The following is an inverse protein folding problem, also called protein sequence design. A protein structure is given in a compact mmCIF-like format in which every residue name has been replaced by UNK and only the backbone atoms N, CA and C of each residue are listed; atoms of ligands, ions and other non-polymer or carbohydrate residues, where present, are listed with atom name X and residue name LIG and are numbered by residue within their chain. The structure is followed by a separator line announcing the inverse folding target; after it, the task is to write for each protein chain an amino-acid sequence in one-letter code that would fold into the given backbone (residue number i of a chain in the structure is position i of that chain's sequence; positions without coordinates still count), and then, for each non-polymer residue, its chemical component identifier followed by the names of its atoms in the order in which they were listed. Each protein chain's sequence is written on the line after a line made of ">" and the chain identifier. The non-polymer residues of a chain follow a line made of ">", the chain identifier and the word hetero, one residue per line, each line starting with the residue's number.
data_IF_137741093703
#
_entry.id   IF_137741093703
#
_cell.length_a   1.000
_cell.length_b   1.000
_cell.length_c   1.000
_cell.angle_alpha   90.00
_cell.angle_beta   90.00
_cell.angle_gamma   90.00
#
_symmetry.space_group_name_H-M   'P 1'
#
loop_
_entity.id
_entity.type
_entity.pdbx_description
1 polymer ?
#
# COMPACT_ATOMS: atom_id res chain seq x y z
N UNK A 1 32.95 69.49 26.28
CA UNK A 1 32.65 67.46 26.61
C UNK A 1 31.18 66.77 26.50
N UNK A 2 30.80 66.67 25.40
CA UNK A 2 29.58 66.12 24.99
C UNK A 2 29.62 64.54 25.33
N UNK A 3 28.26 64.28 26.53
CA UNK A 3 28.06 62.93 26.58
C UNK A 3 27.39 62.67 25.64
N UNK A 4 27.79 61.59 24.95
CA UNK A 4 26.91 60.65 23.68
C UNK A 4 26.08 59.98 24.67
N UNK A 5 24.53 59.57 24.71
CA UNK A 5 23.48 59.19 25.40
C UNK A 5 23.84 57.63 24.72
N UNK A 6 24.14 56.76 24.79
CA UNK A 6 23.88 55.36 23.76
C UNK A 6 22.06 54.87 24.36
N UNK A 7 21.45 54.91 23.05
CA UNK A 7 20.11 54.82 23.20
C UNK A 7 20.18 53.17 22.68
N UNK A 8 20.40 52.29 23.53
CA UNK A 8 20.37 51.14 23.36
C UNK A 8 18.45 50.58 22.79
N UNK A 9 18.28 50.76 21.90
CA UNK A 9 17.04 50.62 20.86
C UNK A 9 16.99 48.58 21.00
N UNK A 10 16.78 48.43 21.89
CA UNK A 10 15.99 46.67 21.78
C UNK A 10 15.09 47.05 21.43
N UNK A 11 14.70 46.53 20.27
CA UNK A 11 13.50 46.26 19.38
C UNK A 11 12.52 45.51 20.49
N UNK A 12 11.85 46.01 21.39
CA UNK A 12 10.95 44.76 21.87
C UNK A 12 9.86 44.50 20.66
N UNK A 13 10.55 43.13 21.02
CA UNK A 13 9.09 42.17 20.32
C UNK A 13 7.92 41.92 20.44
N UNK A 14 6.56 41.88 19.92
CA UNK A 14 5.38 41.84 19.91
C UNK A 14 4.79 41.14 20.69
N UNK A 15 4.11 40.95 21.33
CA UNK A 15 2.79 39.31 21.74
C UNK A 15 2.61 38.99 20.89
N UNK A 16 2.05 39.69 19.95
CA UNK A 16 1.83 38.76 18.58
C UNK A 16 2.82 37.97 18.15
N UNK A 17 4.03 38.73 17.96
CA UNK A 17 5.14 38.06 17.02
C UNK A 17 5.76 36.90 18.06
N UNK A 18 5.98 36.53 19.35
CA UNK A 18 5.82 35.79 19.96
C UNK A 18 4.56 34.63 19.87
N UNK A 19 3.88 35.45 20.19
CA UNK A 19 2.52 34.03 19.60
C UNK A 19 2.94 33.28 17.89
N UNK A 20 3.30 34.21 17.07
CA UNK A 20 3.47 33.35 15.70
C UNK A 20 4.72 33.09 15.86
N UNK A 21 5.84 32.66 16.73
CA UNK A 21 7.26 32.25 16.87
C UNK A 21 6.45 31.06 17.60
N UNK A 22 5.48 31.19 18.72
CA UNK A 22 5.58 30.08 19.13
C UNK A 22 4.75 29.09 18.09
N UNK A 23 3.87 29.29 17.14
CA UNK A 23 2.64 29.05 16.13
C UNK A 23 4.22 28.06 15.42
N UNK A 24 5.16 28.31 14.83
CA UNK A 24 6.22 28.33 13.93
C UNK A 24 6.91 27.09 14.90
N UNK A 25 7.47 27.37 16.23
CA UNK A 25 8.41 26.61 16.61
C UNK A 25 7.39 25.66 17.52
N UNK A 26 6.33 25.41 17.72
CA UNK A 26 5.60 24.45 18.60
C UNK A 26 6.35 23.41 19.11
N UNK A 27 6.98 22.77 18.28
CA UNK A 27 7.81 21.36 17.94
C UNK A 27 9.28 21.09 18.69
N UNK A 28 9.86 22.71 19.36
CA UNK A 28 10.66 22.51 19.96
C UNK A 28 10.49 22.88 21.69
N UNK A 29 11.45 22.58 22.40
CA UNK A 29 11.36 22.68 23.67
C UNK A 29 10.93 24.21 24.27
N UNK A 30 9.72 24.55 23.91
CA UNK A 30 9.69 26.00 24.48
C UNK A 30 9.25 25.90 26.10
N UNK A 31 10.24 26.71 26.71
CA UNK A 31 9.40 27.35 27.89
C UNK A 31 8.97 28.89 28.65
N UNK A 32 8.66 29.28 29.52
CA UNK A 32 7.72 30.55 29.91
C UNK A 32 8.95 31.41 29.81
N UNK A 33 10.31 31.16 30.75
CA UNK A 33 11.41 31.69 30.53
C UNK A 33 11.99 32.07 29.30
N UNK A 34 11.99 31.16 28.48
CA UNK A 34 12.68 31.47 27.31
C UNK A 34 11.79 32.31 26.19
N UNK A 35 10.12 32.23 26.26
CA UNK A 35 9.88 33.05 25.79
C UNK A 35 9.62 34.46 26.17
N UNK A 36 9.68 34.67 27.64
CA UNK A 36 10.04 35.90 28.27
C UNK A 36 11.09 36.44 27.71
N UNK A 37 12.27 36.17 27.55
CA UNK A 37 13.51 36.32 27.33
C UNK A 37 13.35 37.10 26.12
N UNK A 38 12.94 36.28 24.88
CA UNK A 38 12.74 36.32 23.48
C UNK A 38 11.66 37.55 23.51
N UNK A 39 10.68 38.41 24.62
CA UNK A 39 9.61 39.20 24.93
C UNK A 39 10.19 40.43 25.19
N UNK A 40 11.70 40.13 26.08
CA UNK A 40 12.14 41.31 26.79
C UNK A 40 11.07 41.92 28.10
N UNK A 41 10.55 40.69 28.21
CA UNK A 41 9.67 40.93 29.62
C UNK A 41 10.48 39.73 30.88
N UNK A 42 9.97 40.28 31.76
CA UNK A 42 9.85 39.10 33.19
C UNK A 42 8.75 37.90 33.24
N UNK A 43 9.26 37.02 33.18
CA UNK A 43 8.65 35.87 33.03
C UNK A 43 6.93 36.00 33.46
N UNK A 44 7.04 36.63 35.01
CA UNK A 44 5.74 36.87 35.41
C UNK A 44 5.23 37.51 34.68
N UNK A 45 5.43 38.78 34.45
CA UNK A 45 4.90 39.86 33.47
C UNK A 45 4.58 39.25 32.08
N UNK A 46 5.03 38.38 31.44
CA UNK A 46 4.90 37.96 30.16
C UNK A 46 3.66 36.83 30.08
N UNK A 47 3.41 36.15 31.46
CA UNK A 47 2.71 35.36 31.78
C UNK A 47 0.87 35.61 31.83
N UNK A 48 1.01 36.85 32.39
CA UNK A 48 0.03 37.90 32.44
C UNK A 48 -0.64 39.10 31.21
N UNK A 49 0.47 39.16 30.85
CA UNK A 49 0.29 40.45 29.60
C UNK A 49 -0.15 39.07 28.03
N UNK A 50 0.50 38.31 28.09
CA UNK A 50 0.43 36.86 26.89
C UNK A 50 -1.63 36.89 27.52
N UNK A 51 -1.88 36.03 28.47
CA UNK A 51 -2.97 35.69 28.75
C UNK A 51 -3.94 36.63 28.42
N UNK A 52 -3.50 38.28 28.77
CA UNK A 52 -4.44 39.25 28.96
C UNK A 52 -4.70 39.32 27.22
N UNK A 53 -3.93 39.50 26.51
CA UNK A 53 -3.21 39.73 24.52
C UNK A 53 -4.54 38.77 24.63
N UNK A 54 -4.42 37.73 24.78
CA UNK A 54 -5.00 36.59 23.89
C UNK A 54 -5.97 35.23 24.75
N UNK A 55 -6.42 36.17 25.55
CA UNK A 55 -7.67 34.82 26.80
C UNK A 55 -7.61 33.71 26.86
N UNK A 56 -6.03 33.38 26.78
CA UNK A 56 -5.37 32.25 27.15
C UNK A 56 -3.58 32.12 27.73
N UNK A 57 -2.97 31.01 28.11
CA UNK A 57 -2.13 31.37 28.76
C UNK A 57 -0.84 30.70 27.61
N UNK A 58 0.32 31.04 27.88
CA UNK A 58 1.09 30.94 26.70
C UNK A 58 1.34 29.18 26.69
N UNK A 59 1.45 28.96 27.73
CA UNK A 59 1.58 27.27 28.03
C UNK A 59 -0.04 26.52 27.64
N UNK A 60 -0.85 27.15 27.83
CA UNK A 60 -2.43 26.26 26.65
C UNK A 60 -2.08 26.68 25.66
N UNK A 61 -1.94 27.93 24.93
CA UNK A 61 -1.44 27.86 23.27
C UNK A 61 -0.69 27.26 22.93
N UNK A 62 0.30 26.75 23.23
CA UNK A 62 1.16 25.73 22.98
C UNK A 62 0.69 24.51 22.82
N UNK A 63 -0.03 23.82 24.04
CA UNK A 63 -0.50 22.57 24.00
C UNK A 63 -1.27 22.70 23.48
N UNK A 64 -2.45 23.22 22.49
CA UNK A 64 -3.69 23.46 22.16
C UNK A 64 -2.94 23.09 20.46
N UNK A 65 -2.09 23.64 19.88
CA UNK A 65 -0.69 23.69 18.60
C UNK A 65 -0.49 22.26 18.74
N UNK A 66 0.28 22.18 19.90
CA UNK A 66 0.93 20.31 19.70
C UNK A 66 -0.41 19.49 19.60
N UNK A 67 -1.17 19.68 20.32
CA UNK A 67 -2.39 18.93 19.82
C UNK A 67 -2.94 18.81 18.88
N UNK A 68 -3.44 19.77 18.70
CA UNK A 68 -3.77 19.90 17.20
C UNK A 68 -2.85 18.94 16.09
N UNK A 69 -1.30 19.37 16.04
CA UNK A 69 -0.93 18.82 15.06
C UNK A 69 -1.11 17.31 15.27
N UNK A 70 -0.76 16.56 17.05
CA UNK A 70 -0.77 15.01 17.09
C UNK A 70 -1.92 14.75 16.74
N UNK A 71 -3.24 15.29 17.08
CA UNK A 71 -4.41 14.85 16.02
C UNK A 71 -4.40 14.68 14.64
N UNK A 72 -3.72 15.55 13.77
CA UNK A 72 -3.04 15.46 12.31
C UNK A 72 -2.12 14.43 12.19
N UNK A 73 -1.07 14.17 13.01
CA UNK A 73 -0.50 12.87 12.67
C UNK A 73 -1.27 11.57 12.70
N UNK A 74 -2.14 11.04 14.18
CA UNK A 74 -2.56 10.40 14.51
C UNK A 74 -4.00 10.05 13.35
N UNK A 75 -4.31 10.91 12.76
CA UNK A 75 -5.17 10.44 11.62
C UNK A 75 -4.55 10.38 10.04
N UNK A 76 -3.31 10.93 9.53
CA UNK A 76 -2.96 11.16 8.46
C UNK A 76 -1.72 10.09 8.08
N UNK A 77 -1.39 9.37 9.72
CA UNK A 77 0.15 8.82 9.64
C UNK A 77 0.18 7.52 10.51
N UNK A 78 0.91 6.65 9.89
CA UNK A 78 1.40 5.27 10.91
C UNK A 78 2.44 5.63 12.11
N UNK A 79 2.58 6.74 11.85
CA UNK A 79 4.11 7.13 13.08
C UNK A 79 3.56 6.47 14.38
N UNK A 80 4.54 5.78 14.98
CA UNK A 80 4.83 5.15 16.38
C UNK A 80 4.38 6.41 17.24
N UNK A 81 3.69 6.11 18.38
CA UNK A 81 3.39 7.37 19.39
C UNK A 81 4.05 7.48 19.64
N UNK A 82 5.64 7.11 19.84
CA UNK A 82 6.82 8.09 20.69
C UNK A 82 7.19 9.05 19.63
N UNK A 83 7.24 8.53 18.41
CA UNK A 83 7.48 9.69 16.94
C UNK A 83 6.84 10.43 16.85
N UNK A 84 5.05 10.39 16.67
CA UNK A 84 4.30 11.67 17.03
C UNK A 84 4.83 13.00 18.39
N UNK A 85 4.56 11.82 19.30
CA UNK A 85 5.24 13.09 20.65
C UNK A 85 6.39 13.46 20.51
N UNK A 86 7.38 13.15 19.73
CA UNK A 86 8.87 13.61 19.60
C UNK A 86 8.66 15.05 18.24
N UNK A 87 7.42 14.58 17.39
CA UNK A 87 7.44 15.58 16.68
C UNK A 87 6.75 16.79 16.76
N UNK A 88 5.99 16.65 17.65
CA UNK A 88 4.55 17.21 18.68
C UNK A 88 5.36 18.12 19.23
N UNK A 89 6.61 17.94 19.39
CA UNK A 89 7.28 18.74 21.47
C UNK A 89 7.60 18.32 22.26
N UNK A 90 6.94 16.85 22.68
CA UNK A 90 7.05 16.03 23.83
C UNK A 90 8.45 14.79 23.59
N UNK A 91 9.55 14.92 25.15
CA UNK A 91 10.58 13.91 25.11
C UNK A 91 9.61 12.65 25.23
N UNK A 92 8.62 12.64 26.35
CA UNK A 92 8.35 11.47 26.73
C UNK A 92 6.72 10.88 26.07
N UNK A 93 6.91 9.98 25.44
CA UNK A 93 5.90 9.50 25.04
C UNK A 93 4.29 8.98 26.35
N UNK A 94 4.71 8.20 27.42
CA UNK A 94 3.78 8.42 28.06
C UNK A 94 2.96 9.80 28.66
N UNK A 95 3.71 10.70 28.80
CA UNK A 95 3.28 12.09 29.12
C UNK A 95 2.72 12.70 28.10
N UNK A 96 3.16 12.54 26.85
CA UNK A 96 2.39 12.46 26.10
C UNK A 96 0.87 12.08 25.40
N UNK A 97 0.96 10.91 25.95
CA UNK A 97 -0.20 10.52 25.50
C UNK A 97 -1.02 10.63 27.39
N UNK A 98 -0.70 10.88 28.00
CA UNK A 98 -1.83 11.43 29.50
C UNK A 98 -1.93 13.12 28.81
N UNK A 99 -1.42 13.75 28.66
CA UNK A 99 -1.59 15.26 27.92
C UNK A 99 -2.61 15.21 27.18
N UNK A 100 -2.57 14.67 26.17
CA UNK A 100 -3.45 14.40 24.81
C UNK A 100 -4.46 13.68 25.57
N UNK A 101 -4.69 12.52 26.70
CA UNK A 101 -6.11 11.83 27.10
C UNK A 101 -6.57 13.14 27.94
N UNK A 102 -6.31 13.79 28.58
CA UNK A 102 -6.61 15.20 29.15
C UNK A 102 -6.96 16.17 28.56
N UNK A 103 -6.69 16.58 27.25
CA UNK A 103 -7.13 17.84 26.14
C UNK A 103 -8.09 17.24 25.49
N UNK A 104 -8.09 16.04 25.26
CA UNK A 104 -9.15 15.46 23.94
C UNK A 104 -9.93 14.39 24.36
N UNK A 105 -10.08 13.95 26.00
CA UNK A 105 -10.57 12.81 26.68
C UNK A 105 -10.78 11.30 26.41
N UNK A 106 -9.87 11.54 25.17
CA UNK A 106 -9.72 9.87 24.89
C UNK A 106 -7.94 9.75 24.37
N UNK A 107 -7.80 8.27 24.58
CA UNK A 107 -6.36 8.08 24.30
C UNK A 107 -6.08 8.64 23.17
N UNK A 108 -4.19 8.33 22.61
CA UNK A 108 -4.07 8.81 20.82
C UNK A 108 -4.43 7.38 20.09
N UNK A 109 -3.93 6.62 20.82
CA UNK A 109 -4.32 4.96 20.09
C UNK A 109 -5.89 5.53 19.67
N UNK A 110 -7.01 5.48 20.73
CA UNK A 110 -8.23 5.18 20.71
C UNK A 110 -8.39 6.69 19.57
N UNK A 111 -8.28 7.68 19.69
CA UNK A 111 -8.54 8.95 18.77
C UNK A 111 -7.95 8.37 17.03
N UNK A 112 -6.93 7.80 16.67
CA UNK A 112 -6.17 7.51 15.58
C UNK A 112 -7.28 6.53 15.17
N UNK A 113 -7.97 5.68 15.49
CA UNK A 113 -8.66 4.57 15.60
C UNK A 113 -10.06 4.82 15.16
N UNK A 114 -10.32 6.01 16.03
CA UNK A 114 -11.93 6.85 15.47
C UNK A 114 -11.83 7.60 14.47
N UNK A 115 -10.21 8.23 14.20
CA UNK A 115 -10.60 9.46 13.11
C UNK A 115 -9.75 8.72 12.04
N UNK A 116 -9.64 7.88 11.75
CA UNK A 116 -9.54 7.11 10.40
C UNK A 116 -10.56 6.41 9.66
N UNK A 117 -10.77 7.17 8.34
CA UNK A 117 -11.71 6.70 7.52
C UNK A 117 -11.36 5.12 7.42
N UNK A 118 -12.83 4.57 7.40
CA UNK A 118 -13.34 3.32 6.84
C UNK A 118 -13.62 3.09 5.47
N UNK A 119 -12.64 2.54 4.96
CA UNK A 119 -12.43 2.54 3.38
C UNK A 119 -12.82 0.85 3.11
N UNK A 120 -13.97 0.87 2.40
CA UNK A 120 -14.29 -0.18 1.33
C UNK A 120 -13.81 -0.18 0.10
N UNK A 121 -14.28 -1.09 -0.65
CA UNK A 121 -13.62 -1.97 -2.47
C UNK A 121 -14.10 -3.18 -2.41
N UNK A 122 -14.68 -3.03 -3.56
CA UNK A 122 -15.16 -4.80 -4.40
C UNK A 122 -14.12 -5.80 -5.42
N UNK A 123 -12.83 -4.36 -5.52
CA UNK A 123 -12.39 -4.84 -6.19
C UNK A 123 -10.99 -5.56 -5.55
N UNK A 124 -10.37 -6.79 -5.86
CA UNK A 124 -9.05 -7.34 -5.48
C UNK A 124 -8.05 -6.88 -5.53
N UNK A 125 -7.84 -6.14 -6.86
CA UNK A 125 -6.30 -4.99 -7.06
C UNK A 125 -6.53 -3.96 -6.11
N UNK A 126 -7.73 -3.32 -5.89
CA UNK A 126 -7.83 -1.99 -5.35
C UNK A 126 -7.45 -2.33 -3.76
N UNK A 127 -8.03 -3.81 -3.34
CA UNK A 127 -7.72 -4.64 -2.12
C UNK A 127 -5.91 -4.43 -1.59
N UNK A 128 -5.12 -4.74 -2.82
CA UNK A 128 -3.85 -5.14 -2.78
C UNK A 128 -3.23 -3.47 -2.99
N UNK A 129 -3.42 -2.94 -3.48
CA UNK A 129 -3.34 -1.21 -3.11
C UNK A 129 -3.63 -0.72 -1.87
N UNK A 130 -4.43 -0.68 -1.75
CA UNK A 130 -5.01 -0.59 0.08
C UNK A 130 -3.74 -0.74 0.86
N UNK A 131 -3.55 -2.16 0.55
CA UNK A 131 -2.51 -3.33 1.36
C UNK A 131 -1.33 -2.85 1.56
N UNK A 132 -0.97 -1.90 0.21
CA UNK A 132 0.26 -1.68 0.12
C UNK A 132 0.43 -0.07 1.31
N UNK A 133 -1.02 0.37 0.85
CA UNK A 133 -0.15 1.51 1.95
C UNK A 133 -0.50 1.74 3.40
N UNK A 134 -0.85 0.24 3.70
CA UNK A 134 -0.82 0.23 5.33
C UNK A 134 -2.41 0.21 6.09
N UNK A 135 -3.35 -0.25 4.66
CA UNK A 135 -4.48 0.19 5.14
C UNK A 135 -5.63 -0.86 5.14
N UNK A 136 -6.23 -1.40 6.34
CA UNK A 136 -6.58 -2.73 6.11
C UNK A 136 -8.41 -2.37 5.54
N UNK A 137 -8.98 -2.41 4.49
CA UNK A 137 -10.34 -2.11 4.39
C UNK A 137 -11.55 -2.33 5.61
N UNK A 138 -12.53 -2.02 5.59
CA UNK A 138 -13.54 -2.30 6.26
C UNK A 138 -14.39 -3.51 5.77
N UNK A 139 -14.33 -3.62 4.35
CA UNK A 139 -15.13 -4.52 3.12
C UNK A 139 -14.13 -5.12 2.08
N UNK A 140 -13.96 -5.90 1.88
CA UNK A 140 -12.92 -6.13 0.77
C UNK A 140 -13.38 -7.33 -0.07
N UNK A 141 -13.10 -8.00 -1.08
CA UNK A 141 -13.02 -9.28 -1.66
C UNK A 141 -12.08 -10.19 -1.04
N UNK A 142 -12.48 -10.85 -0.08
CA UNK A 142 -11.32 -12.46 0.22
C UNK A 142 -11.80 -13.55 -0.30
N UNK A 143 -11.36 -14.47 -0.68
CA UNK A 143 -11.69 -15.41 -1.40
C UNK A 143 -10.45 -16.51 -1.24
N UNK A 144 -10.31 -17.74 -0.56
CA UNK A 144 -9.79 -18.56 -0.23
C UNK A 144 -8.93 -19.31 -1.76
N UNK A 145 -9.93 -18.98 -2.48
CA UNK A 145 -9.64 -20.01 -4.08
C UNK A 145 -8.49 -19.01 -4.60
N UNK A 146 -9.06 -18.01 -5.42
CA UNK A 146 -8.93 -16.98 -5.78
C UNK A 146 -7.85 -15.60 -5.94
N UNK A 147 -8.02 -15.69 -4.15
CA UNK A 147 -7.37 -14.54 -3.83
C UNK A 147 -6.59 -15.01 -2.05
N UNK A 148 -5.88 -16.70 -2.40
CA UNK A 148 -5.71 -16.53 -1.10
C UNK A 148 -4.56 -16.00 -0.48
N UNK A 149 -3.59 -15.08 -1.23
CA UNK A 149 -2.59 -15.00 0.23
C UNK A 149 -3.20 -13.80 0.80
N UNK A 150 -4.53 -13.29 0.16
CA UNK A 150 -5.59 -12.02 1.01
C UNK A 150 -5.80 -13.15 1.77
N UNK A 151 -6.62 -13.71 1.76
CA UNK A 151 -7.38 -15.01 2.30
C UNK A 151 -6.47 -15.01 3.80
N UNK A 152 -5.73 -15.66 3.37
CA UNK A 152 -4.52 -16.29 4.91
C UNK A 152 -3.89 -15.01 5.71
N UNK A 153 -3.69 -13.79 5.22
CA UNK A 153 -3.18 -12.90 5.37
C UNK A 153 -3.77 -12.02 6.31
N UNK A 154 -5.32 -11.66 5.91
CA UNK A 154 -6.32 -10.95 6.59
C UNK A 154 -7.83 -11.23 6.89
N UNK A 155 -8.06 -12.24 6.38
CA UNK A 155 -9.80 -12.95 6.79
C UNK A 155 -9.84 -12.53 8.20
N UNK A 156 -9.33 -12.70 8.92
CA UNK A 156 -9.34 -12.22 10.73
C UNK A 156 -9.34 -10.91 10.69
N UNK A 157 -8.31 -9.83 10.15
CA UNK A 157 -8.26 -8.62 10.18
C UNK A 157 -9.21 -7.88 9.74
N UNK A 158 -10.30 -8.27 7.76
CA UNK A 158 -11.51 -7.48 7.30
C UNK A 158 -12.31 -8.14 7.53
N UNK A 159 -13.08 -7.32 8.32
CA UNK A 159 -14.36 -7.69 8.98
C UNK A 159 -15.59 -8.30 8.33
N UNK A 160 -15.60 -7.70 7.20
CA UNK A 160 -16.39 -8.02 6.08
C UNK A 160 -15.95 -8.50 4.83
N UNK A 161 -16.33 -9.61 4.30
CA UNK A 161 -15.74 -10.28 2.98
C UNK A 161 -16.61 -10.41 1.81
N UNK A 162 -16.93 -9.43 0.97
CA UNK A 162 -17.49 -9.43 -0.28
C UNK A 162 -17.38 -10.46 -1.48
N UNK A 163 -18.28 -10.74 -2.29
CA UNK A 163 -18.09 -11.97 -3.37
C UNK A 163 -17.31 -10.76 -4.42
N UNK A 164 -16.34 -11.73 -5.04
CA UNK A 164 -15.73 -11.36 -5.95
C UNK A 164 -16.35 -11.43 -7.74
N UNK A 165 -17.23 -12.32 -7.67
CA UNK A 165 -17.53 -12.44 -8.56
C UNK A 165 -19.23 -12.10 -9.11
N UNK A 166 -20.01 -11.20 -8.33
CA UNK A 166 -20.60 -10.75 -8.62
C UNK A 166 -20.93 -9.72 -7.63
N UNK A 167 -19.92 -7.99 -8.10
CA UNK A 167 -20.04 -7.04 -7.15
C UNK A 167 -20.92 -5.99 -6.95
N UNK A 168 -21.96 -6.42 -7.27
CA UNK A 168 -23.24 -5.55 -7.27
C UNK A 168 -24.62 -6.30 -7.19
N UNK A 169 -23.99 -7.87 -6.39
CA UNK A 169 -25.37 -8.41 -5.44
C UNK A 169 -26.22 -7.86 -4.34
N UNK A 170 -26.96 -7.67 -4.47
CA UNK A 170 -27.73 -7.62 -3.29
C UNK A 170 -27.32 -7.85 -1.57
N UNK A 171 -26.71 -9.16 -2.08
CA UNK A 171 -25.64 -9.62 -0.64
C UNK A 171 -24.74 -8.48 -0.07
N UNK A 172 -23.67 -8.30 -1.36
CA UNK A 172 -22.71 -7.09 -0.88
C UNK A 172 -23.12 -6.18 -0.79
N UNK A 173 -24.22 -5.81 -1.10
CA UNK A 173 -24.70 -4.40 -0.81
C UNK A 173 -25.24 -4.26 0.92
N UNK A 174 -25.79 -5.23 1.36
CA UNK A 174 -26.51 -5.47 2.62
C UNK A 174 -25.28 -5.82 3.42
N UNK A 175 -23.89 -6.56 3.09
CA UNK A 175 -22.50 -6.02 3.82
C UNK A 175 -21.78 -5.46 3.49
N UNK A 176 -21.60 -4.36 2.53
CA UNK A 176 -21.40 -3.04 2.86
C UNK A 176 -21.77 -2.32 3.47
N UNK A 177 -23.41 -1.98 3.68
CA UNK A 177 -24.13 -0.75 4.81
C UNK A 177 -23.73 -1.93 5.56
N UNK A 178 -23.56 -3.00 6.71
CA UNK A 178 -23.44 -3.52 7.70
C UNK A 178 -21.84 -2.77 7.97
N UNK A 179 -20.90 -2.72 7.42
CA UNK A 179 -19.15 -2.32 7.10
C UNK A 179 -19.65 -1.02 7.48
N UNK A 180 -20.23 0.33 7.34
CA UNK A 180 -20.14 1.21 7.49
C UNK A 180 -19.22 2.09 7.11
N UNK A 181 -18.75 1.75 6.00
CA UNK A 181 -17.53 2.40 5.04
C UNK A 181 -17.59 4.00 5.06
N UNK A 182 -16.86 4.90 5.26
CA UNK A 182 -16.89 6.33 5.04
C UNK A 182 -16.49 6.42 3.66
N UNK A 183 -15.77 5.64 3.34
CA UNK A 183 -15.29 5.87 1.77
C UNK A 183 -15.52 4.26 1.15
N UNK A 184 -16.54 4.62 -0.51
CA UNK A 184 -15.85 3.23 -1.62
C UNK A 184 -14.90 3.30 -2.07
N UNK A 185 -14.05 2.87 -2.42
CA UNK A 185 -13.15 2.66 -4.00
C UNK A 185 -13.24 1.88 -5.27
N UNK A 186 -13.49 2.50 -6.27
CA UNK A 186 -13.87 1.72 -7.37
C UNK A 186 -12.83 1.92 -8.09
N UNK A 187 -12.60 0.73 -8.78
CA UNK A 187 -11.57 0.60 -10.01
C UNK A 187 -12.13 0.41 -11.24
N UNK A 188 -13.08 0.08 -11.52
CA UNK A 188 -14.41 0.04 -12.73
C UNK A 188 -15.65 0.84 -12.47
N UNK A 189 -15.61 1.64 -13.62
CA UNK A 189 -17.61 2.44 -13.53
C UNK A 189 -18.50 1.55 -12.99
N UNK A 190 -18.94 1.89 -11.81
CA UNK A 190 -19.86 1.33 -11.20
C UNK A 190 -21.18 1.80 -12.05
N UNK A 191 -21.74 0.59 -11.62
CA UNK A 191 -23.68 1.34 -12.19
C UNK A 191 -24.39 2.47 -11.93
N UNK A 192 -24.89 2.64 -12.47
CA UNK A 192 -26.03 4.10 -11.74
C UNK A 192 -26.79 3.95 -10.76
N UNK A 193 -27.40 2.33 -10.37
CA UNK A 193 -27.79 1.82 -9.31
C UNK A 193 -27.24 1.58 -8.32
N UNK A 194 -25.77 1.19 -8.68
CA UNK A 194 -24.52 1.57 -7.43
C UNK A 194 -24.16 2.64 -6.45
N UNK A 195 -24.37 4.05 -7.84
CA UNK A 195 -23.84 5.11 -7.35
C UNK A 195 -24.97 5.72 -7.19
N UNK A 196 -26.31 5.77 -6.98
CA UNK A 196 -27.37 6.16 -6.37
C UNK A 196 -27.62 5.49 -4.75
N UNK A 197 -27.31 4.12 -5.01
CA UNK A 197 -27.67 3.17 -3.65
C UNK A 197 -26.21 3.99 -2.75
N UNK A 198 -24.84 4.14 -3.22
CA UNK A 198 -24.05 4.58 -2.18
C UNK A 198 -24.14 5.87 -1.35
N UNK A 199 -24.66 7.08 -2.66
CA UNK A 199 -25.38 8.14 -2.41
C UNK A 199 -26.59 8.19 -1.45
N UNK A 200 -27.55 7.26 -1.21
CA UNK A 200 -28.77 6.79 -0.47
C UNK A 200 -28.24 6.71 0.45
N UNK A 201 -26.85 6.01 1.49
CA UNK A 201 -26.35 5.71 2.56
C UNK A 201 -25.36 6.53 2.87
N UNK A 202 -25.07 7.56 2.16
CA UNK A 202 -24.04 8.73 2.35
C UNK A 202 -22.51 8.53 2.48
N UNK A 203 -22.06 7.59 1.63
CA UNK A 203 -20.74 7.05 1.12
C UNK A 203 -20.28 7.70 0.07
N UNK A 204 -18.68 8.14 0.45
CA UNK A 204 -18.05 9.18 -0.81
C UNK A 204 -17.55 7.89 -1.34
N UNK A 205 -17.90 8.19 -2.58
CA UNK A 205 -17.11 7.31 -3.97
C UNK A 205 -16.10 8.16 -4.57
N UNK A 206 -14.87 7.37 -4.82
CA UNK A 206 -13.58 7.58 -5.20
C UNK A 206 -13.54 6.71 -6.37
N UNK A 207 -13.51 7.13 -7.71
CA UNK A 207 -13.19 6.57 -8.69
C UNK A 207 -11.84 6.50 -9.22
N UNK A 208 -11.04 5.42 -9.31
CA UNK A 208 -9.76 5.17 -9.55
C UNK A 208 -9.50 4.92 -11.17
N UNK A 209 -9.31 6.13 -11.64
CA UNK A 209 -8.84 6.68 -13.23
C UNK A 209 -7.89 5.70 -14.54
N UNK A 210 -6.56 5.25 -13.29
CA UNK A 210 -5.21 5.40 -13.90
C UNK A 210 -5.51 4.11 -14.07
N UNK A 211 -4.58 3.64 -15.53
CA UNK A 211 -4.47 2.39 -16.43
C UNK A 211 -3.03 1.29 -15.77
N UNK A 212 -2.17 2.37 -15.27
CA UNK A 212 -0.88 1.68 -14.88
C UNK A 212 -1.08 1.72 -13.07
N UNK A 213 -0.22 0.65 -12.52
CA UNK A 213 -0.02 0.51 -11.24
C UNK A 213 0.19 1.57 -10.04
N UNK A 214 1.27 1.84 -10.78
CA UNK A 214 2.00 3.29 -9.82
C UNK A 214 1.01 4.37 -10.63
N UNK A 215 0.51 5.16 -10.62
CA UNK A 215 -0.35 5.84 -11.04
C UNK A 215 -1.94 5.63 -10.19
N UNK A 216 -2.36 4.13 -10.18
CA UNK A 216 -3.38 3.73 -9.31
C UNK A 216 -3.15 3.81 -7.73
N UNK A 217 -1.84 4.03 -7.77
CA UNK A 217 -1.73 3.39 -6.45
C UNK A 217 -1.18 4.82 -5.73
N UNK A 218 -0.77 5.78 -6.68
CA UNK A 218 -0.87 7.30 -6.11
C UNK A 218 -2.09 8.08 -5.80
N UNK A 219 -3.21 7.96 -6.58
CA UNK A 219 -4.55 8.11 -6.71
C UNK A 219 -5.16 7.56 -5.43
N UNK A 220 -5.22 6.64 -5.64
CA UNK A 220 -5.45 6.08 -3.28
C UNK A 220 -5.18 6.57 -2.52
N UNK A 221 -3.43 7.26 -3.06
CA UNK A 221 -2.44 7.48 -1.71
C UNK A 221 -3.16 8.70 -1.72
N UNK A 222 -3.56 9.52 -2.67
CA UNK A 222 -4.19 11.14 -2.59
C UNK A 222 -5.32 10.81 -1.95
N UNK A 223 -6.26 9.88 -2.15
CA UNK A 223 -7.59 9.97 -1.63
C UNK A 223 -8.04 9.87 0.28
N UNK A 224 -6.82 8.87 0.31
CA UNK A 224 -6.94 8.23 1.36
C UNK A 224 -5.95 8.78 2.60
N UNK A 225 -4.90 10.16 1.81
CA UNK A 225 -4.02 11.12 2.47
C UNK A 225 -2.58 10.10 3.14
N UNK A 226 -2.61 8.63 2.19
CA UNK A 226 -0.94 8.17 2.38
C UNK A 226 -0.19 8.42 1.27
N UNK A 227 0.00 9.67 0.93
CA UNK A 227 0.98 9.82 -0.47
C UNK A 227 2.10 9.50 -0.21
N UNK A 228 2.68 9.75 0.82
CA UNK A 228 4.21 9.53 1.19
C UNK A 228 4.38 8.05 1.20
N UNK A 229 3.69 7.10 1.96
CA UNK A 229 3.85 6.23 1.93
C UNK A 229 3.49 5.64 0.16
N UNK A 230 2.80 5.66 -0.54
CA UNK A 230 2.41 5.48 -1.77
C UNK A 230 3.92 5.69 -2.44
N UNK A 231 4.22 6.64 -2.00
CA UNK A 231 5.65 7.05 -3.12
C UNK A 231 7.11 5.99 -2.26
N UNK A 232 7.19 5.93 -1.82
CA UNK A 232 8.01 5.14 -0.37
C UNK A 232 8.31 3.91 -1.02
N UNK A 233 6.65 2.82 -1.02
CA UNK A 233 6.45 1.74 -1.62
C UNK A 233 6.78 1.76 -3.54
N UNK A 234 6.72 2.66 -4.26
CA UNK A 234 6.88 2.90 -5.60
C UNK A 234 8.43 2.69 -6.02
N UNK A 235 9.50 3.57 -5.06
CA UNK A 235 10.98 3.98 -4.93
C UNK A 235 11.26 2.49 -4.25
N UNK A 236 10.93 1.91 -3.32
CA UNK A 236 11.59 0.43 -2.68
C UNK A 236 11.14 -0.36 -3.94
N UNK A 237 10.43 -0.40 -4.62
CA UNK A 237 9.85 -1.44 -5.51
C UNK A 237 11.17 -1.37 -7.32
N UNK A 238 10.82 -0.13 -7.30
CA UNK A 238 12.09 0.23 -8.10
C UNK A 238 13.52 -0.21 -7.66
N UNK A 239 13.72 0.17 -6.66
CA UNK A 239 14.93 -0.09 -6.36
C UNK A 239 15.18 -1.78 -6.30
N UNK A 240 14.06 -2.69 -5.96
CA UNK A 240 14.93 -3.95 -6.07
C UNK A 240 14.48 -4.08 -7.99
N UNK A 241 13.79 -3.72 -8.59
CA UNK A 241 14.17 -4.01 -9.62
C UNK A 241 15.22 -4.08 -10.53
N UNK A 242 15.97 -2.73 -10.11
CA UNK A 242 17.02 -2.46 -10.89
C UNK A 242 18.30 -3.21 -9.98
N UNK A 243 18.37 -3.76 -9.35
CA UNK A 243 19.03 -5.34 -8.19
C UNK A 243 18.56 -6.57 -8.75
N UNK A 244 17.20 -6.89 -8.97
CA UNK A 244 16.65 -8.05 -9.66
C UNK A 244 16.71 -8.67 -11.34
N UNK A 245 17.10 -7.27 -11.61
CA UNK A 245 17.36 -7.34 -13.17
C UNK A 245 18.60 -7.72 -13.73
N UNK A 246 19.43 -6.85 -13.16
CA UNK A 246 20.99 -7.47 -12.56
C UNK A 246 21.46 -9.02 -12.55
N UNK A 247 20.81 -9.39 -11.93
CA UNK A 247 21.11 -11.45 -11.26
C UNK A 247 20.00 -11.65 -12.42
N UNK A 248 18.64 -11.37 -12.60
CA UNK A 248 17.96 -12.16 -13.62
C UNK A 248 18.91 -12.47 -15.02
N UNK A 249 19.55 -11.33 -15.35
CA UNK A 249 20.14 -11.11 -16.68
C UNK A 249 21.33 -12.12 -16.63
N UNK A 250 22.04 -12.48 -15.51
CA UNK A 250 23.32 -13.07 -15.55
C UNK A 250 23.02 -14.75 -16.07
N UNK A 251 22.22 -14.92 -15.00
CA UNK A 251 21.09 -16.20 -15.13
C UNK A 251 20.09 -16.36 -16.56
N UNK A 252 19.86 -15.88 -16.96
CA UNK A 252 18.73 -15.93 -18.34
C UNK A 252 19.79 -15.69 -19.66
N UNK A 253 20.57 -14.51 -19.10
CA UNK A 253 21.55 -14.42 -20.97
C UNK A 253 20.14 -13.53 -21.59
N UNK A 254 20.43 -14.03 -23.01
CA UNK A 254 19.64 -13.82 -23.77
C UNK A 254 18.33 -14.66 -24.14
N UNK A 255 17.74 -15.93 -23.17
CA UNK A 255 16.66 -16.57 -23.28
C UNK A 255 15.45 -15.44 -23.60
N UNK A 256 14.84 -16.94 -24.21
CA UNK A 256 13.23 -16.32 -24.71
C UNK A 256 12.31 -16.76 -23.79
N UNK A 257 11.21 -15.91 -23.08
CA UNK A 257 10.37 -16.21 -22.28
C UNK A 257 9.10 -16.41 -23.23
N UNK A 258 8.28 -17.63 -22.76
CA UNK A 258 6.71 -17.47 -23.11
C UNK A 258 5.84 -17.70 -21.86
N UNK A 259 4.89 -16.99 -21.79
CA UNK A 259 3.93 -16.94 -20.60
C UNK A 259 2.60 -18.03 -20.98
N UNK A 260 2.41 -18.85 -20.70
CA UNK A 260 1.27 -19.99 -21.16
C UNK A 260 0.17 -19.66 -19.66
N UNK A 261 -1.13 -20.10 -20.74
CA UNK A 261 -2.36 -20.47 -19.49
C UNK A 261 -2.70 -21.51 -20.27
N UNK A 262 -3.72 -22.01 -19.00
CA UNK A 262 -4.34 -23.04 -19.07
C UNK A 262 -5.89 -22.93 -18.74
N UNK A 263 -6.42 -23.39 -19.89
CA UNK A 263 -8.05 -22.87 -19.80
C UNK A 263 -9.17 -23.91 -20.28
N UNK A 264 -9.12 -24.91 -19.60
CA UNK A 264 -9.30 -26.34 -19.81
C UNK A 264 -8.61 -26.86 -20.25
N UNK A 265 -9.39 -27.50 -21.62
CA UNK A 265 -8.00 -28.48 -22.48
C UNK A 265 -7.14 -27.53 -23.03
N UNK A 266 -7.18 -26.04 -23.12
CA UNK A 266 -6.41 -25.62 -24.47
C UNK A 266 -5.44 -25.06 -24.08
N UNK A 267 -4.19 -24.71 -24.57
CA UNK A 267 -3.10 -23.82 -24.33
C UNK A 267 -3.64 -22.41 -24.81
N UNK A 268 -2.84 -21.61 -24.54
CA UNK A 268 -3.01 -20.10 -24.36
C UNK A 268 -1.74 -19.00 -23.97
N UNK A 269 -1.27 -18.68 -25.35
CA UNK A 269 0.15 -18.01 -25.30
C UNK A 269 -0.39 -16.24 -24.49
N UNK A 270 -0.10 -16.11 -23.19
CA UNK A 270 -0.66 -15.25 -22.31
C UNK A 270 0.18 -13.76 -22.08
N UNK A 271 -0.37 -12.63 -22.08
CA UNK A 271 0.50 -11.76 -20.88
C UNK A 271 -0.62 -10.67 -20.86
N UNK A 272 -0.86 -10.36 -19.83
CA UNK A 272 -2.40 -9.45 -19.08
C UNK A 272 -0.57 -8.70 -18.49
N UNK A 273 -1.75 -6.99 -18.40
CA UNK A 273 -1.10 -5.79 -17.98
C UNK A 273 0.45 -6.02 -16.66
N UNK A 274 0.18 -6.45 -15.91
CA UNK A 274 0.85 -6.97 -14.60
C UNK A 274 1.95 -7.81 -15.45
N UNK A 275 2.01 -9.16 -15.99
CA UNK A 275 3.25 -9.41 -16.84
C UNK A 275 3.66 -8.64 -17.40
N UNK A 276 3.10 -7.98 -18.47
CA UNK A 276 3.88 -7.06 -19.36
C UNK A 276 4.37 -5.68 -18.64
N UNK A 277 4.17 -5.72 -17.45
CA UNK A 277 5.20 -4.61 -16.28
C UNK A 277 5.96 -4.92 -15.94
N UNK A 278 5.95 -6.10 -15.15
CA UNK A 278 7.20 -6.57 -13.93
C UNK A 278 7.79 -7.62 -15.26
N UNK A 279 7.65 -8.67 -16.09
CA UNK A 279 8.41 -9.48 -16.84
C UNK A 279 9.02 -8.76 -18.31
N UNK A 280 8.15 -7.78 -19.07
CA UNK A 280 8.76 -7.48 -20.14
C UNK A 280 9.14 -6.09 -20.02
N UNK A 281 8.73 -5.04 -19.28
CA UNK A 281 8.86 -3.56 -19.07
C UNK A 281 10.13 -3.43 -17.79
N UNK A 282 10.33 -4.08 -16.92
CA UNK A 282 10.41 -3.51 -15.98
C UNK A 282 11.98 -4.46 -15.51
N UNK A 283 11.94 -6.17 -15.89
CA UNK A 283 12.98 -6.69 -16.29
C UNK A 283 13.82 -6.81 -17.43
N UNK A 284 12.96 -6.41 -18.50
CA UNK A 284 13.53 -6.60 -19.62
C UNK A 284 13.89 -7.66 -20.31
N UNK A 285 12.83 -8.88 -19.82
CA UNK A 285 13.34 -10.29 -20.72
C UNK A 285 12.25 -10.05 -21.90
N UNK A 286 13.27 -11.08 -22.35
CA UNK A 286 13.12 -10.98 -24.10
C UNK A 286 11.76 -12.06 -24.18
N UNK A 287 10.38 -11.21 -24.75
CA UNK A 287 9.56 -12.04 -24.94
C UNK A 287 9.71 -12.95 -26.14
N UNK A 288 8.89 -14.29 -26.52
CA UNK A 288 8.66 -15.14 -27.67
C UNK A 288 8.29 -14.34 -28.84
N UNK A 289 7.41 -13.54 -28.81
CA UNK A 289 7.15 -12.64 -30.02
C UNK A 289 7.45 -10.81 -29.51
N UNK A 290 6.96 -10.54 -30.64
CA UNK A 290 7.74 -9.06 -30.61
C UNK A 290 6.88 -8.38 -30.48
N UNK A 291 5.70 -8.52 -29.55
CA UNK A 291 4.12 -7.65 -29.29
C UNK A 291 4.37 -6.85 -27.49
N UNK A 292 4.54 -6.48 -27.53
CA UNK A 292 4.32 -5.39 -26.64
C UNK A 292 3.44 -5.00 -25.79
N UNK A 293 2.00 -5.74 -26.45
CA UNK A 293 0.08 -5.50 -25.99
C UNK A 293 0.31 -6.84 -24.77
N UNK A 294 -1.05 -6.11 -24.32
CA UNK A 294 -1.79 -7.64 -23.89
C UNK A 294 -2.40 -8.73 -24.35
N UNK A 295 -1.95 -9.82 -24.78
CA UNK A 295 -2.64 -11.20 -25.53
C UNK A 295 -3.00 -12.28 -24.49
N UNK A 296 -3.98 -12.93 -25.30
CA UNK A 296 -4.41 -14.02 -24.85
C UNK A 296 -5.22 -15.08 -25.98
N UNK A 297 -3.90 -15.66 -26.31
CA UNK A 297 -3.73 -16.03 -28.35
C UNK A 297 -3.83 -17.53 -27.99
N UNK A 298 -4.85 -18.44 -28.65
CA UNK A 298 -5.12 -20.04 -28.49
C UNK A 298 -3.62 -20.60 -29.11
N UNK A 299 -3.15 -21.77 -28.79
CA UNK A 299 -1.65 -21.74 -29.51
C UNK A 299 -1.81 -23.04 -29.47
N UNK A 300 -2.16 -23.86 -30.41
CA UNK A 300 -1.31 -25.80 -30.74
C UNK A 300 0.12 -26.03 -29.74
N UNK A 301 0.02 -27.22 -29.76
CA UNK A 301 1.66 -27.65 -28.94
C UNK A 301 2.19 -27.56 -30.20
N UNK A 302 2.13 -28.09 -31.32
CA UNK A 302 2.76 -27.78 -32.48
C UNK A 302 3.43 -26.71 -32.76
N UNK A 303 2.47 -25.62 -33.20
CA UNK A 303 3.07 -24.10 -32.74
C UNK A 303 3.97 -23.53 -31.64
N UNK A 304 3.65 -23.93 -30.71
CA UNK A 304 4.69 -24.20 -29.57
C UNK A 304 6.09 -24.66 -29.90
N UNK A 305 6.17 -25.42 -29.93
CA UNK A 305 7.51 -26.47 -30.69
C UNK A 305 7.90 -25.77 -31.67
N UNK A 306 6.79 -25.27 -32.43
CA UNK A 306 8.06 -24.05 -33.28
C UNK A 306 8.25 -22.85 -32.93
N UNK A 307 8.12 -21.97 -31.96
CA UNK A 307 8.05 -21.30 -31.50
C UNK A 307 9.35 -21.31 -30.39
N UNK A 308 8.96 -22.69 -30.06
CA UNK A 308 10.49 -23.50 -29.02
C UNK A 308 11.20 -22.23 -27.91
N UNK A 309 10.37 -21.34 -27.12
CA UNK A 309 11.04 -20.71 -26.28
C UNK A 309 12.09 -21.51 -25.14
N UNK A 310 12.89 -20.57 -24.58
CA UNK A 310 14.06 -20.90 -23.89
C UNK A 310 13.58 -20.93 -22.14
N UNK A 311 12.61 -20.53 -21.90
CA UNK A 311 12.46 -20.56 -20.83
C UNK A 311 10.19 -20.58 -20.74
N UNK A 312 9.60 -21.12 -20.07
CA UNK A 312 7.98 -21.67 -20.10
C UNK A 312 8.11 -21.09 -18.83
N UNK A 313 6.78 -20.02 -18.46
CA UNK A 313 6.12 -19.95 -17.56
C UNK A 313 4.58 -20.30 -17.53
N UNK A 314 4.40 -20.92 -16.77
CA UNK A 314 2.80 -22.08 -17.02
C UNK A 314 1.87 -21.36 -15.99
N UNK A 315 0.78 -20.73 -16.16
CA UNK A 315 -0.10 -20.37 -15.13
C UNK A 315 -1.53 -21.44 -15.13
N UNK A 316 -1.33 -22.12 -14.23
CA UNK A 316 -2.10 -23.21 -13.76
C UNK A 316 -3.35 -22.37 -13.10
N UNK A 317 -4.39 -22.41 -13.24
CA UNK A 317 -5.87 -22.32 -12.47
C UNK A 317 -5.80 -23.41 -11.06
N UNK A 318 -6.41 -22.88 -10.38
CA UNK A 318 -6.52 -24.49 -9.37
C UNK A 318 -7.89 -25.10 -9.64
N UNK A 319 -8.43 -25.26 -10.55
CA UNK A 319 -9.33 -25.83 -10.66
C UNK A 319 -9.13 -27.12 -11.24
N UNK A 320 -9.77 -28.88 -10.88
CA UNK A 320 -9.39 -29.81 -10.74
C UNK A 320 -9.46 -30.28 -12.50
N UNK A 321 -10.04 -29.61 -13.39
CA UNK A 321 -9.93 -30.17 -14.81
C UNK A 321 -8.75 -29.80 -15.54
N UNK A 322 -8.36 -28.67 -15.19
CA UNK A 322 -7.06 -27.64 -15.70
C UNK A 322 -5.77 -28.95 -15.47
N UNK A 323 -5.88 -29.48 -13.82
CA UNK A 323 -4.59 -30.10 -13.35
C UNK A 323 -4.36 -31.40 -13.93
N UNK A 324 -5.14 -32.21 -14.48
CA UNK A 324 -5.39 -33.44 -15.03
C UNK A 324 -5.11 -33.19 -16.76
N UNK A 325 -5.18 -32.08 -17.53
CA UNK A 325 -4.81 -31.73 -18.97
C UNK A 325 -3.17 -31.39 -18.34
N UNK A 326 -2.84 -30.78 -17.56
CA UNK A 326 -1.53 -30.44 -17.31
C UNK A 326 -0.27 -31.64 -17.19
N UNK A 327 -1.08 -33.09 -16.46
CA UNK A 327 -0.28 -33.99 -15.95
C UNK A 327 -0.60 -34.82 -17.46
N UNK A 328 -1.22 -34.38 -18.49
CA UNK A 328 -1.22 -35.59 -19.49
C UNK A 328 -0.46 -34.74 -20.35
N UNK A 329 -0.44 -33.70 -20.66
CA UNK A 329 0.77 -32.57 -21.77
C UNK A 329 2.16 -33.09 -21.55
N UNK A 330 2.66 -33.41 -19.93
CA UNK A 330 3.78 -33.75 -20.02
C UNK A 330 4.45 -34.85 -20.10
N UNK A 331 3.45 -35.96 -21.12
CA UNK A 331 3.56 -37.06 -20.91
C UNK A 331 3.85 -37.23 -22.90
N UNK A 332 3.47 -36.25 -23.21
CA UNK A 332 3.23 -35.90 -24.67
C UNK A 332 4.67 -35.92 -25.64
N UNK A 333 5.47 -36.52 -26.43
CA UNK A 333 6.60 -36.57 -26.78
C UNK A 333 6.64 -35.22 -27.62
N UNK A 334 5.75 -34.46 -28.15
CA UNK A 334 5.90 -32.87 -28.68
C UNK A 334 5.77 -32.19 -27.91
N UNK A 335 5.68 -32.05 -26.06
CA UNK A 335 6.21 -31.19 -25.25
C UNK A 335 7.35 -31.38 -24.79
N UNK A 336 8.01 -32.70 -24.96
CA UNK A 336 9.44 -33.38 -24.09
C UNK A 336 10.40 -32.64 -25.53
N UNK A 337 10.27 -32.33 -26.95
CA UNK A 337 10.79 -31.80 -28.05
C UNK A 337 11.32 -30.43 -27.33
N UNK A 338 10.64 -29.53 -26.86
CA UNK A 338 10.68 -28.08 -26.55
C UNK A 338 11.77 -27.81 -25.69
N UNK A 339 12.57 -26.72 -26.06
CA UNK A 339 14.17 -26.38 -25.63
C UNK A 339 13.54 -25.86 -23.80
N UNK A 340 12.70 -25.55 -23.14
CA UNK A 340 12.86 -25.30 -22.16
C UNK A 340 12.07 -26.54 -21.33
N UNK A 341 11.85 -27.86 -21.74
CA UNK A 341 11.71 -28.89 -21.00
C UNK A 341 13.15 -29.47 -20.61
N UNK A 342 13.44 -29.81 -22.08
CA UNK A 342 14.51 -30.19 -22.16
C UNK A 342 15.57 -29.78 -20.85
N UNK A 343 15.79 -29.03 -21.07
CA UNK A 343 17.06 -27.50 -19.80
C UNK A 343 16.31 -27.50 -19.00
N UNK A 344 15.21 -28.21 -18.40
CA UNK A 344 14.30 -27.85 -17.19
C UNK A 344 13.62 -26.50 -16.99
N UNK A 345 13.95 -25.81 -17.77
CA UNK A 345 13.37 -24.69 -17.28
C UNK A 345 12.04 -24.10 -17.85
N UNK A 346 10.84 -25.12 -17.30
CA UNK A 346 9.70 -24.95 -17.22
C UNK A 346 9.04 -24.51 -15.77
N UNK A 347 8.48 -23.37 -15.27
CA UNK A 347 7.97 -22.73 -13.91
C UNK A 347 6.62 -22.87 -14.20
N UNK A 348 5.96 -23.53 -12.92
CA UNK A 348 4.30 -23.76 -12.68
C UNK A 348 4.22 -22.75 -11.40
N UNK A 349 3.15 -21.91 -12.21
CA UNK A 349 2.79 -20.39 -11.50
C UNK A 349 1.30 -20.40 -10.99
N UNK A 350 0.93 -20.31 -9.92
CA UNK A 350 -0.52 -20.23 -9.34
C UNK A 350 -1.54 -18.78 -10.38
N UNK A 351 -2.51 -18.48 -9.99
CA UNK A 351 -3.23 -17.70 -10.18
C UNK A 351 -2.73 -16.68 -9.65
N UNK A 352 -2.72 -16.66 -8.59
CA UNK A 352 -2.29 -15.44 -7.89
C UNK A 352 -0.66 -15.33 -7.35
N UNK A 353 -0.17 -14.39 -7.61
CA UNK A 353 -0.23 -13.18 -7.88
C UNK A 353 -0.86 -13.00 -9.26
N UNK A 354 -0.49 -14.02 -10.47
CA UNK A 354 -0.35 -13.62 -11.58
C UNK A 354 -1.46 -12.90 -12.51
N UNK A 355 -2.51 -13.46 -12.18
CA UNK A 355 -3.72 -12.55 -12.67
C UNK A 355 -4.45 -11.86 -11.97
N UNK A 356 -3.70 -10.75 -10.79
CA UNK A 356 -3.98 -9.39 -10.18
C UNK A 356 -3.14 -8.72 -10.67
N UNK A 357 -3.72 -7.24 -10.55
CA UNK A 357 -2.92 -5.93 -10.84
C UNK A 357 -3.52 -5.24 -9.93
N UNK A 358 -2.14 -5.18 -9.25
CA UNK A 358 -2.06 -4.53 -7.79
C UNK A 358 -0.76 -4.12 -7.62
N UNK A 359 -0.45 -3.05 -6.58
CA UNK A 359 1.02 -3.10 -5.78
C UNK A 359 1.78 -3.90 -5.41
N UNK A 360 0.69 -4.92 -4.62
CA UNK A 360 1.13 -5.82 -3.88
C UNK A 360 1.77 -7.28 -4.91
N UNK A 361 0.79 -7.34 -5.87
CA UNK A 361 0.75 -8.42 -6.60
C UNK A 361 1.87 -8.21 -7.72
N UNK A 362 2.26 -6.80 -8.35
CA UNK A 362 3.36 -6.32 -9.11
C UNK A 362 4.58 -6.76 -7.95
N UNK A 363 4.90 -6.60 -6.52
CA UNK A 363 5.74 -6.57 -5.76
C UNK A 363 5.90 -7.99 -5.60
N UNK A 364 5.39 -9.11 -5.47
CA UNK A 364 5.21 -10.20 -5.54
C UNK A 364 5.62 -10.87 -6.77
N UNK A 365 5.15 -10.52 -7.98
CA UNK A 365 5.14 -11.01 -9.15
C UNK A 365 6.68 -10.97 -9.32
N UNK A 366 7.74 -9.89 -8.92
CA UNK A 366 8.76 -9.91 -8.96
C UNK A 366 9.70 -10.31 -8.23
N UNK A 367 9.22 -11.11 -6.96
CA UNK A 367 9.83 -11.72 -5.89
C UNK A 367 10.39 -13.02 -6.36
N UNK A 368 8.91 -13.78 -7.11
CA UNK A 368 8.63 -15.25 -7.83
C UNK A 368 9.53 -14.90 -8.67
N UNK A 369 9.94 -14.44 -9.47
CA UNK A 369 11.12 -13.75 -10.92
C UNK A 369 12.30 -14.11 -10.15
N UNK A 370 12.45 -13.34 -9.35
CA UNK A 370 13.55 -13.21 -8.22
C UNK A 370 14.64 -14.79 -8.04
N UNK A 371 13.21 -15.61 -7.57
CA UNK A 371 13.35 -16.77 -6.52
C UNK A 371 13.80 -17.76 -7.65
N UNK A 372 12.59 -18.25 -8.87
CA UNK A 372 12.80 -18.82 -9.77
C UNK A 372 13.71 -18.95 -10.62
N UNK A 373 14.37 -18.22 -10.91
CA UNK A 373 15.14 -17.74 -12.14
C UNK A 373 16.68 -17.66 -11.67
N UNK A 374 16.97 -17.09 -10.03
CA UNK A 374 18.58 -17.02 -9.63
C UNK A 374 18.96 -17.86 -8.16
N UNK A 375 17.03 -18.71 -7.63
CA UNK A 375 17.02 -19.31 -6.61
C UNK A 375 17.30 -18.00 -4.83
N UNK A 376 17.36 -16.85 -5.02
CA UNK A 376 17.50 -16.20 -4.27
C UNK A 376 16.19 -15.71 -3.81
N UNK A 377 16.00 -16.19 -2.47
CA UNK A 377 14.83 -15.90 -2.10
C UNK A 377 14.59 -13.99 -1.15
N UNK A 378 13.86 -13.25 -2.23
CA UNK A 378 14.02 -11.57 -1.55
C UNK A 378 13.13 -11.67 -0.18
N UNK A 379 12.66 -12.69 0.42
CA UNK A 379 11.92 -12.28 1.37
C UNK A 379 12.83 -13.67 3.08
N UNK A 380 13.36 -12.70 3.66
CA UNK A 380 14.17 -13.92 4.43
C UNK A 380 13.00 -14.46 5.85
N UNK A 381 11.63 -14.31 5.82
CA UNK A 381 10.96 -14.74 6.24
C UNK A 381 9.85 -15.50 5.33
N UNK A 382 10.16 -16.80 5.22
CA UNK A 382 8.93 -17.61 3.95
C UNK A 382 7.23 -17.06 4.34
N UNK A 383 6.42 -17.11 3.86
CA UNK A 383 5.28 -17.05 4.45
C UNK A 383 5.17 -17.93 4.16
N UNK A 384 4.40 -19.08 5.10
CA UNK A 384 4.21 -20.76 4.62
C UNK A 384 2.75 -20.15 3.35
N UNK A 385 3.02 -21.21 2.35
CA UNK A 385 2.47 -21.02 1.11
C UNK A 385 2.31 -22.86 1.36
N UNK A 386 0.87 -23.03 1.78
CA UNK A 386 0.49 -24.00 2.01
C UNK A 386 0.70 -24.74 3.36
N UNK A 387 -0.07 -25.09 4.61
CA UNK A 387 -0.11 -26.28 5.19
C UNK A 387 1.78 -26.83 5.87
N UNK A 388 2.30 -26.20 5.98
CA UNK A 388 3.28 -26.15 7.13
C UNK A 388 2.47 -26.78 8.00
N UNK A 389 2.08 -27.94 8.59
CA UNK A 389 2.10 -28.29 9.68
C UNK A 389 3.46 -28.23 10.54
N UNK A 390 3.45 -27.38 11.34
CA UNK A 390 4.31 -27.26 12.50
C UNK A 390 4.79 -28.65 12.86
N UNK A 391 6.14 -28.80 12.78
CA UNK A 391 6.62 -30.65 13.73
C UNK A 391 6.41 -30.03 14.94
N UNK A 392 4.90 -29.58 15.75
CA UNK A 392 4.94 -30.34 17.20
C UNK A 392 3.55 -30.21 17.77
N UNK A 393 2.85 -31.35 16.48
CA UNK A 393 1.87 -31.97 17.10
C UNK A 393 1.80 -33.40 16.62
N UNK A 394 2.93 -33.85 17.25
CA UNK A 394 3.42 -35.51 16.89
C UNK A 394 3.16 -36.13 18.81
#
# INVERSE_FOLDING_TARGET
>A
MKTESRTDTTTQISLKDIRDYIAKNHHQPLTIEHLALISGLRSSYFGEAFKKAFDQSATDYLTALRIGHAKQLLRDTDLLLREIARKVGYSDEFYFSRKFKKEVGITPSAYSKMARKRISTFSVSTTGNLLALGILPVAAPLDAKWSPYYYNHYHEKIPVHVNIFDAESEDNFKKLASAKPDIHIFQEEPSLSMLDWLQTIGIENVYIQAKDWRTQLREIAIAVKKQSVGEHFIQSYEQKVLEAKQEIKRATKEDSFAVLRLCGDQLFLYCNKGIQDVLFTDLQLRPINAQQQTYNEHITLDQLVNLNPDRLLFIICPDSPRRHYWLTLQYLDRWKELRAVKNGHVYVLPSNPWFEYSAIAINRMLDDMLLMLTGKNPNPFPVPVHGNVSDGDL
#
